data_IF_891270184015
#
_entry.id   IF_891270184015
#
_cell.length_a   1.000
_cell.length_b   1.000
_cell.length_c   1.000
_cell.angle_alpha   90.00
_cell.angle_beta   90.00
_cell.angle_gamma   90.00
#
_symmetry.space_group_name_H-M   'P 1'
#
loop_
_entity.id
_entity.type
_entity.pdbx_description
1 polymer ?
#
# COMPACT_ATOMS: atom_id res chain seq x y z
N UNK A 1 -20.23 -44.51 -39.75
CA UNK A 1 -19.29 -43.42 -41.29
C UNK A 1 -17.83 -44.06 -40.89
N UNK A 2 -17.39 -44.56 -41.52
CA UNK A 2 -16.19 -45.04 -41.67
C UNK A 2 -15.08 -43.45 -41.58
N UNK A 3 -14.09 -42.84 -40.72
CA UNK A 3 -12.98 -41.98 -40.71
C UNK A 3 -12.06 -42.36 -41.21
N UNK A 4 -11.39 -41.89 -41.93
CA UNK A 4 -9.65 -42.21 -41.99
C UNK A 4 -8.46 -41.72 -40.89
N UNK A 5 -7.49 -42.15 -40.45
CA UNK A 5 -6.89 -42.07 -38.89
C UNK A 5 -6.17 -40.32 -39.17
N UNK A 6 -6.11 -39.91 -38.86
CA UNK A 6 -5.10 -38.50 -38.87
C UNK A 6 -3.66 -39.12 -39.41
N UNK A 7 -3.05 -40.30 -39.19
CA UNK A 7 -1.46 -40.32 -39.94
C UNK A 7 -1.82 -40.90 -41.27
N UNK A 8 -2.81 -41.15 -42.29
CA UNK A 8 -2.60 -40.94 -42.84
C UNK A 8 -2.83 -40.24 -44.17
N UNK A 9 -3.03 -39.31 -43.41
CA UNK A 9 -3.37 -37.77 -44.17
C UNK A 9 -1.99 -36.77 -45.24
N UNK A 10 -0.71 -37.71 -44.88
CA UNK A 10 0.18 -37.57 -45.76
C UNK A 10 -0.03 -38.31 -47.04
N UNK A 11 -1.24 -39.63 -47.67
CA UNK A 11 -1.37 -40.00 -48.95
C UNK A 11 -2.89 -39.43 -49.05
N UNK A 12 -3.12 -38.33 -49.01
CA UNK A 12 -4.30 -37.14 -48.98
C UNK A 12 -4.69 -37.14 -50.60
N UNK A 13 -4.28 -37.80 -51.76
CA UNK A 13 -4.25 -37.76 -53.25
C UNK A 13 -4.87 -39.10 -53.15
N UNK A 14 -4.37 -40.27 -52.82
CA UNK A 14 -4.60 -41.39 -53.00
C UNK A 14 -5.76 -41.83 -52.73
N UNK A 15 -6.03 -41.11 -50.70
CA UNK A 15 -7.89 -41.42 -50.34
C UNK A 15 -9.03 -40.50 -51.35
N UNK A 16 -8.47 -39.12 -51.96
CA UNK A 16 -9.29 -38.60 -52.94
C UNK A 16 -9.75 -39.30 -53.94
N UNK A 17 -8.42 -40.36 -54.55
CA UNK A 17 -8.52 -40.65 -55.44
C UNK A 17 -9.84 -41.98 -55.10
N UNK A 18 -9.62 -42.82 -53.86
CA UNK A 18 -10.05 -43.71 -53.39
C UNK A 18 -11.95 -43.06 -53.27
N UNK A 19 -11.82 -42.10 -53.22
CA UNK A 19 -13.29 -41.54 -53.02
C UNK A 19 -13.44 -40.99 -51.30
N UNK A 20 -12.54 -40.87 -51.21
CA UNK A 20 -12.39 -40.06 -49.12
C UNK A 20 -12.61 -38.69 -49.62
N UNK A 21 -13.31 -38.13 -48.28
CA UNK A 21 -13.55 -37.06 -48.89
C UNK A 21 -13.08 -36.17 -47.49
N UNK A 22 -12.68 -34.58 -47.30
CA UNK A 22 -12.08 -33.83 -46.32
C UNK A 22 -13.32 -33.97 -45.81
N UNK A 23 -13.04 -33.80 -44.13
CA UNK A 23 -14.11 -33.30 -43.31
C UNK A 23 -13.52 -31.98 -42.84
N UNK A 24 -14.27 -30.70 -43.53
CA UNK A 24 -14.89 -29.19 -43.46
C UNK A 24 -14.46 -28.97 -42.05
N UNK A 25 -13.88 -28.44 -40.88
CA UNK A 25 -14.05 -28.32 -39.91
C UNK A 25 -14.24 -26.48 -40.26
N UNK A 26 -15.62 -25.82 -39.93
CA UNK A 26 -15.94 -24.77 -39.39
C UNK A 26 -14.61 -24.03 -38.78
N UNK A 27 -14.01 -23.08 -39.87
CA UNK A 27 -13.90 -21.66 -38.89
C UNK A 27 -14.56 -20.93 -37.99
N UNK A 28 -14.27 -21.22 -36.18
CA UNK A 28 -15.04 -20.93 -35.55
C UNK A 28 -14.23 -19.54 -35.04
N UNK A 29 -14.79 -18.26 -35.04
CA UNK A 29 -14.47 -17.04 -34.65
C UNK A 29 -14.09 -17.07 -32.94
N UNK A 30 -12.86 -17.34 -32.06
CA UNK A 30 -13.00 -17.69 -31.18
C UNK A 30 -13.43 -16.72 -29.83
N UNK A 31 -14.36 -16.93 -29.21
CA UNK A 31 -15.06 -15.45 -27.91
C UNK A 31 -13.61 -14.94 -27.80
N UNK A 32 -14.05 -13.36 -27.43
CA UNK A 32 -12.88 -12.32 -26.47
C UNK A 32 -12.96 -12.85 -25.60
N UNK A 33 -11.74 -12.97 -24.99
CA UNK A 33 -11.46 -13.43 -23.49
C UNK A 33 -11.71 -11.79 -22.84
N UNK A 34 -12.54 -12.47 -21.60
CA UNK A 34 -12.80 -10.89 -21.20
C UNK A 34 -12.24 -11.23 -19.68
N UNK A 35 -11.14 -10.51 -19.50
CA UNK A 35 -10.19 -10.73 -18.07
C UNK A 35 -10.97 -10.70 -17.19
N UNK A 36 -11.49 -11.30 -16.04
CA UNK A 36 -12.16 -11.04 -14.94
C UNK A 36 -11.48 -9.69 -13.92
N UNK A 37 -12.24 -8.54 -13.73
CA UNK A 37 -11.48 -7.56 -12.79
C UNK A 37 -11.49 -8.04 -11.64
N UNK A 38 -10.33 -7.56 -10.74
CA UNK A 38 -10.18 -7.58 -9.19
C UNK A 38 -11.31 -6.78 -8.72
N UNK A 39 -11.77 -7.05 -7.63
CA UNK A 39 -12.69 -6.20 -6.60
C UNK A 39 -12.28 -5.13 -6.53
N UNK A 40 -10.81 -5.64 -6.04
CA UNK A 40 -10.18 -4.65 -5.75
C UNK A 40 -9.99 -3.14 -6.57
N UNK A 41 -9.51 -3.75 -7.98
CA UNK A 41 -8.85 -2.88 -8.98
C UNK A 41 -10.02 -1.96 -9.56
N UNK A 42 -11.09 -3.02 -9.25
CA UNK A 42 -12.63 -2.19 -9.54
C UNK A 42 -13.12 -1.19 -8.57
N UNK A 43 -12.29 -0.98 -7.36
CA UNK A 43 -12.57 -0.28 -6.23
C UNK A 43 -11.92 0.96 -6.29
N UNK A 44 -10.70 1.15 -6.79
CA UNK A 44 -9.61 1.91 -7.27
C UNK A 44 -9.70 2.66 -8.45
N UNK A 45 -10.39 2.05 -9.61
CA UNK A 45 -11.16 2.49 -10.78
C UNK A 45 -12.46 3.60 -9.80
N UNK A 46 -13.70 2.71 -9.15
CA UNK A 46 -14.56 3.63 -9.02
C UNK A 46 -14.01 5.01 -8.08
N UNK A 47 -12.75 4.66 -7.12
CA UNK A 47 -12.34 6.18 -6.78
C UNK A 47 -11.82 7.12 -7.80
N UNK A 48 -11.24 6.72 -8.38
CA UNK A 48 -10.48 7.50 -9.44
C UNK A 48 -11.41 8.61 -10.05
N UNK A 49 -12.38 8.09 -10.49
CA UNK A 49 -13.92 8.20 -10.93
C UNK A 49 -14.72 9.45 -10.04
N UNK A 50 -14.52 9.06 -9.24
CA UNK A 50 -15.25 9.79 -7.94
C UNK A 50 -16.84 9.18 -7.74
N UNK A 51 -16.72 7.87 -7.87
CA UNK A 51 -18.07 6.80 -8.09
C UNK A 51 -18.37 6.27 -6.53
N UNK A 52 -19.28 5.77 -5.65
CA UNK A 52 -19.87 5.65 -4.60
C UNK A 52 -18.79 5.82 -3.55
N UNK A 53 -18.03 6.99 -3.65
CA UNK A 53 -17.70 7.72 -2.25
C UNK A 53 -18.18 8.44 -1.25
N UNK A 54 -18.43 7.83 -0.19
CA UNK A 54 -19.36 7.74 1.09
C UNK A 54 -18.44 8.57 2.22
N UNK A 55 -17.15 9.14 2.16
CA UNK A 55 -16.57 9.28 3.10
C UNK A 55 -15.66 10.35 2.90
N UNK A 56 -15.00 11.62 3.39
CA UNK A 56 -14.07 12.64 3.22
C UNK A 56 -13.03 12.84 4.49
N UNK A 57 -12.18 13.16 3.49
CA UNK A 57 -10.77 13.69 4.78
C UNK A 57 -10.71 14.75 4.58
N UNK A 58 -10.95 15.65 5.61
CA UNK A 58 -9.84 16.80 5.51
C UNK A 58 -8.63 17.25 6.15
N UNK A 59 -7.74 17.54 6.00
CA UNK A 59 -6.40 17.81 6.06
C UNK A 59 -5.22 18.99 5.30
N UNK A 60 -4.80 19.98 5.99
CA UNK A 60 -4.07 21.11 5.17
C UNK A 60 -4.56 21.28 4.09
N UNK A 61 -6.29 22.21 4.51
CA UNK A 61 -7.02 22.29 3.58
C UNK A 61 -7.26 21.48 2.64
N UNK A 62 -6.93 19.62 2.51
CA UNK A 62 -7.33 19.12 1.23
C UNK A 62 -8.01 18.46 1.86
N UNK A 63 -9.02 17.73 0.68
CA UNK A 63 -9.75 16.99 0.66
C UNK A 63 -9.31 15.72 0.03
N UNK A 64 -9.39 14.37 0.70
CA UNK A 64 -9.57 13.02 0.58
C UNK A 64 -10.63 12.42 0.21
N UNK A 65 -11.04 11.69 -0.48
CA UNK A 65 -12.02 11.09 -0.73
C UNK A 65 -11.82 9.77 -1.27
N UNK A 66 -12.63 8.39 -0.57
CA UNK A 66 -12.92 7.17 -0.08
C UNK A 66 -13.91 6.40 0.18
N UNK A 67 -14.09 5.20 -0.10
CA UNK A 67 -15.27 4.12 0.30
C UNK A 67 -15.18 3.47 1.63
N UNK A 68 -16.25 3.89 2.94
CA UNK A 68 -15.65 3.49 4.21
C UNK A 68 -15.74 2.06 4.55
N UNK A 69 -16.35 0.94 3.13
CA UNK A 69 -15.89 -0.41 3.30
C UNK A 69 -14.86 -0.71 3.07
N UNK A 70 -13.95 0.22 1.90
CA UNK A 70 -12.11 -0.10 1.41
C UNK A 70 -11.54 0.19 3.10
N UNK A 71 -11.46 0.85 3.73
CA UNK A 71 -10.88 1.73 4.63
C UNK A 71 -11.45 0.31 5.96
N UNK A 72 -12.56 0.19 6.12
CA UNK A 72 -13.10 -0.75 7.17
C UNK A 72 -12.27 -2.55 6.87
N UNK A 73 -11.99 -2.64 5.72
CA UNK A 73 -11.69 -3.69 5.21
C UNK A 73 -10.26 -3.87 5.99
N UNK A 74 -9.53 -2.71 5.62
CA UNK A 74 -7.95 -2.83 6.18
C UNK A 74 -7.54 -2.36 7.24
N UNK A 75 -8.39 -1.41 8.05
CA UNK A 75 -8.39 -1.00 9.52
C UNK A 75 -9.28 -1.28 10.44
N UNK A 76 -9.32 -1.88 11.66
CA UNK A 76 -10.32 -2.58 12.29
C UNK A 76 -10.68 -0.70 13.21
N UNK A 77 -9.77 0.01 13.19
CA UNK A 77 -10.04 1.74 13.82
C UNK A 77 -11.68 1.83 12.98
N UNK A 78 -11.52 1.77 11.45
CA UNK A 78 -12.14 2.51 9.99
C UNK A 78 -13.32 1.69 10.68
N UNK A 79 -13.37 -0.20 10.78
CA UNK A 79 -14.22 -0.83 10.79
C UNK A 79 -15.14 -0.53 12.02
N UNK A 80 -15.26 -0.56 12.98
CA UNK A 80 -15.45 0.43 14.38
C UNK A 80 -16.02 1.67 13.86
N UNK A 81 -15.36 2.25 13.55
CA UNK A 81 -15.61 3.92 13.01
C UNK A 81 -17.23 3.98 12.12
N UNK A 82 -17.23 3.07 11.47
CA UNK A 82 -17.78 2.97 10.11
C UNK A 82 -19.15 1.72 10.66
N UNK A 83 -19.22 1.23 11.41
CA UNK A 83 -19.97 0.67 11.70
C UNK A 83 -21.58 0.78 12.07
N UNK A 84 -21.85 2.04 11.95
CA UNK A 84 -22.65 2.71 12.28
C UNK A 84 -23.25 2.52 13.47
N UNK A 85 -22.51 1.95 14.74
CA UNK A 85 -22.89 2.56 16.17
C UNK A 85 -22.51 3.68 16.70
N UNK A 86 -22.10 4.52 15.83
CA UNK A 86 -22.40 5.90 16.06
C UNK A 86 -22.29 6.61 14.61
N UNK A 87 -23.46 7.71 14.84
CA UNK A 87 -23.05 8.96 13.87
C UNK A 87 -21.60 9.35 13.27
N UNK A 88 -21.35 9.35 12.17
CA UNK A 88 -20.20 9.29 11.25
C UNK A 88 -20.73 11.17 10.52
N UNK A 89 -19.87 11.56 10.69
CA UNK A 89 -19.30 13.01 10.20
C UNK A 89 -19.64 12.83 8.33
N UNK A 90 -20.09 13.56 7.20
CA UNK A 90 -19.64 13.08 6.09
C UNK A 90 -18.10 13.93 5.98
N UNK A 91 -17.96 14.46 6.61
CA UNK A 91 -16.20 14.87 6.51
C UNK A 91 -15.39 15.02 7.67
N UNK A 92 -14.60 13.85 7.87
CA UNK A 92 -13.93 13.69 8.83
C UNK A 92 -12.44 14.76 8.86
N UNK A 93 -12.43 15.39 10.17
CA UNK A 93 -11.42 16.12 10.54
C UNK A 93 -10.05 16.08 10.56
N UNK A 94 -8.90 15.59 10.09
CA UNK A 94 -7.45 14.83 10.63
C UNK A 94 -6.75 16.17 10.37
N UNK A 95 -6.75 17.46 10.63
CA UNK A 95 -6.11 18.70 10.63
C UNK A 95 -5.23 18.42 12.23
N UNK A 96 -4.38 19.58 12.36
CA UNK A 96 -3.40 19.88 13.58
C UNK A 96 -4.03 20.55 14.53
N UNK A 97 -5.42 21.64 13.96
CA UNK A 97 -6.01 22.60 14.78
C UNK A 97 -7.55 21.51 15.28
N UNK A 98 -7.57 20.89 14.59
CA UNK A 98 -9.25 19.94 15.11
C UNK A 98 -8.88 18.42 16.24
N UNK A 99 -7.36 18.04 15.72
CA UNK A 99 -7.12 17.02 16.55
C UNK A 99 -5.42 17.22 16.60
N UNK A 100 -5.14 17.91 17.22
CA UNK A 100 -3.21 17.84 17.76
C UNK A 100 -3.04 16.69 17.94
N UNK A 101 -3.74 16.06 18.64
CA UNK A 101 -2.57 14.88 19.09
C UNK A 101 -2.78 13.21 18.39
N UNK A 102 -3.59 13.11 17.37
CA UNK A 102 -3.90 12.43 16.26
C UNK A 102 -3.44 12.74 14.68
N UNK A 103 -2.97 14.39 15.09
CA UNK A 103 -2.42 14.63 13.37
C UNK A 103 -2.41 13.69 12.00
N UNK A 104 -2.70 13.57 11.10
CA UNK A 104 -2.45 13.33 9.88
C UNK A 104 -1.93 14.03 9.09
N UNK A 105 -1.21 14.37 8.97
CA UNK A 105 -0.22 15.37 7.34
C UNK A 105 -1.08 14.64 5.91
N UNK A 106 -1.56 15.59 4.71
CA UNK A 106 -1.93 15.45 4.03
C UNK A 106 -1.31 13.95 3.07
N UNK A 107 0.15 13.85 3.27
CA UNK A 107 0.83 12.77 2.43
C UNK A 107 0.75 11.29 3.61
N UNK A 108 0.65 11.41 4.70
CA UNK A 108 0.55 10.69 5.29
C UNK A 108 -0.73 9.15 5.45
N UNK A 109 -1.93 10.87 5.36
CA UNK A 109 -3.58 10.07 5.32
C UNK A 109 -3.73 9.67 3.32
N UNK A 110 -3.29 10.18 2.50
CA UNK A 110 -3.12 9.81 1.37
C UNK A 110 -2.16 8.54 0.68
N UNK A 111 -1.49 8.59 1.70
CA UNK A 111 -0.50 7.04 1.70
C UNK A 111 -1.20 5.74 2.27
N UNK A 112 -1.78 5.97 3.54
CA UNK A 112 -2.38 4.98 3.92
C UNK A 112 -3.86 4.75 3.55
N UNK A 113 -4.67 5.55 2.87
CA UNK A 113 -5.56 5.46 1.72
C UNK A 113 -5.32 5.09 0.52
N UNK A 114 -4.50 5.33 -0.28
CA UNK A 114 -3.75 4.42 -1.08
C UNK A 114 -3.59 3.40 -0.95
N UNK A 115 -2.22 2.62 -0.26
CA UNK A 115 -2.58 1.33 0.65
C UNK A 115 -3.65 0.72 0.70
N UNK A 116 -4.66 1.06 1.10
CA UNK A 116 -5.84 0.53 1.31
C UNK A 116 -6.21 0.23 -0.21
N UNK A 117 -6.43 0.59 -1.54
CA UNK A 117 -6.46 0.48 -2.60
C UNK A 117 -5.52 -1.07 -3.56
N UNK A 118 -4.45 -0.37 -3.10
CA UNK A 118 -2.91 -1.16 -3.80
C UNK A 118 -2.60 -2.05 -3.03
N UNK A 119 -2.59 -2.67 -2.04
CA UNK A 119 -2.23 -3.40 -0.98
C UNK A 119 -0.66 -2.99 -0.80
N UNK A 120 0.23 -2.08 -1.39
CA UNK A 120 1.42 -1.79 -1.81
C UNK A 120 1.75 -0.52 -1.29
N UNK A 121 2.46 -0.32 -0.56
CA UNK A 121 3.00 1.56 -0.58
C UNK A 121 3.95 2.24 -1.80
N UNK A 122 3.67 3.39 -2.25
CA UNK A 122 4.47 4.53 -3.30
C UNK A 122 5.52 4.61 -2.17
N UNK A 123 6.88 4.31 -2.07
CA UNK A 123 7.86 5.09 -1.53
C UNK A 123 8.62 5.79 -1.97
N UNK A 124 8.57 6.09 -3.09
CA UNK A 124 9.35 6.90 -4.10
C UNK A 124 9.37 8.11 -3.28
N UNK A 125 8.80 8.91 -2.69
CA UNK A 125 8.78 9.96 -1.74
C UNK A 125 9.57 9.93 -0.62
N UNK A 126 9.79 8.54 0.42
CA UNK A 126 10.47 8.51 1.01
C UNK A 126 11.67 7.64 1.24
N UNK A 127 11.65 7.17 -0.31
CA UNK A 127 13.19 6.38 -0.36
C UNK A 127 14.50 7.06 -0.59
N UNK A 128 15.11 6.99 0.30
CA UNK A 128 16.54 7.43 0.34
C UNK A 128 17.57 7.64 -0.96
N UNK A 129 18.09 8.62 -1.52
CA UNK A 129 19.03 8.72 -2.79
C UNK A 129 20.17 8.92 -2.34
N UNK A 130 21.39 8.64 -3.16
CA UNK A 130 22.69 8.91 -2.54
C UNK A 130 23.15 10.60 -2.47
N UNK A 131 22.04 11.00 -3.37
CA UNK A 131 21.93 12.23 -3.68
C UNK A 131 21.68 13.45 -2.59
N UNK A 132 20.60 12.64 -1.60
CA UNK A 132 20.00 13.54 -0.60
C UNK A 132 20.85 14.24 0.13
N UNK A 133 20.54 15.58 0.38
CA UNK A 133 21.15 16.27 1.24
C UNK A 133 20.76 15.84 2.79
N UNK A 134 20.94 16.38 3.97
CA UNK A 134 20.98 15.89 5.29
C UNK A 134 19.59 16.40 5.58
N UNK A 135 19.01 17.32 4.96
CA UNK A 135 17.50 17.85 4.93
C UNK A 135 16.41 17.01 4.56
N UNK A 136 16.95 16.80 3.28
CA UNK A 136 15.86 15.80 2.57
C UNK A 136 15.63 14.52 3.20
N UNK A 137 17.17 14.09 3.97
CA UNK A 137 16.95 12.35 4.28
C UNK A 137 16.15 13.01 5.91
N UNK A 138 16.14 14.35 6.63
CA UNK A 138 15.34 14.56 7.78
C UNK A 138 14.12 14.18 7.64
N UNK A 139 13.46 14.98 6.26
CA UNK A 139 12.21 14.99 5.86
C UNK A 139 12.17 13.90 5.39
N UNK A 140 12.51 12.75 4.64
CA UNK A 140 11.78 11.38 4.53
C UNK A 140 11.76 10.56 5.76
N UNK A 141 12.42 10.67 6.65
CA UNK A 141 12.75 10.17 8.20
C UNK A 141 11.51 10.93 8.82
N UNK A 142 11.33 12.02 8.92
CA UNK A 142 9.49 12.68 9.32
C UNK A 142 8.60 11.62 8.44
N UNK A 143 8.74 11.87 7.38
CA UNK A 143 7.21 11.11 6.92
C UNK A 143 7.22 9.75 6.64
N UNK A 144 8.48 9.35 7.53
CA UNK A 144 8.63 7.34 7.76
C UNK A 144 7.78 7.02 9.09
N UNK A 145 8.10 8.34 9.71
CA UNK A 145 7.55 8.47 11.39
C UNK A 145 6.57 8.62 11.38
N UNK A 146 5.79 9.89 10.62
CA UNK A 146 4.28 10.68 10.48
C UNK A 146 3.63 9.16 9.99
N UNK A 147 4.17 8.15 8.84
CA UNK A 147 3.63 7.15 8.42
C UNK A 147 3.04 5.99 9.29
N UNK A 148 4.34 5.96 10.06
CA UNK A 148 4.44 4.71 11.32
C UNK A 148 3.20 4.95 12.49
N UNK A 149 3.16 6.44 12.99
CA UNK A 149 2.36 6.59 13.76
C UNK A 149 0.70 6.31 13.35
N UNK A 150 0.54 7.01 11.91
CA UNK A 150 -0.66 6.94 11.07
C UNK A 150 -0.92 5.21 11.01
N UNK A 151 -0.77 4.55 10.72
CA UNK A 151 -0.65 2.90 10.37
C UNK A 151 -0.89 2.59 11.95
N UNK A 152 -0.05 2.90 13.21
CA UNK A 152 -0.41 2.52 14.11
C UNK A 152 -1.61 3.38 14.53
N UNK A 153 -1.83 4.08 14.54
CA UNK A 153 -3.42 4.94 14.81
C UNK A 153 -4.69 4.16 14.20
N UNK A 154 -4.31 4.55 12.83
CA UNK A 154 -5.74 3.23 12.03
C UNK A 154 -5.81 1.92 12.29
N UNK A 155 -4.36 1.29 13.31
CA UNK A 155 -4.59 -0.03 13.54
C UNK A 155 -4.56 -1.09 12.18
N UNK A 156 -3.39 -0.74 11.36
CA UNK A 156 -3.05 -1.16 9.71
C UNK A 156 -1.92 -2.41 9.79
N UNK A 157 -1.83 -3.29 10.90
CA UNK A 157 -0.76 -4.09 11.04
C UNK A 157 0.06 -4.37 10.35
N UNK A 158 0.07 -4.36 9.19
CA UNK A 158 0.50 -5.02 7.80
C UNK A 158 1.10 -3.44 7.28
N UNK A 159 0.69 -2.45 7.42
CA UNK A 159 1.41 -1.28 6.89
C UNK A 159 2.16 -0.47 8.20
N UNK A 160 2.05 -0.72 9.28
CA UNK A 160 3.32 -0.33 10.33
C UNK A 160 4.59 -1.24 10.22
N UNK A 161 4.65 -2.96 9.75
CA UNK A 161 5.41 -3.62 10.08
C UNK A 161 5.97 -2.92 8.86
N UNK A 162 5.33 -2.75 7.77
CA UNK A 162 6.51 -2.25 6.40
C UNK A 162 7.19 -1.17 6.44
N UNK A 163 6.54 -0.39 7.18
CA UNK A 163 7.12 0.99 7.95
C UNK A 163 8.20 0.78 8.12
N UNK A 164 8.02 -0.01 9.54
CA UNK A 164 9.02 -0.14 10.80
C UNK A 164 10.45 -1.15 9.53
N UNK A 165 10.44 -1.87 9.13
CA UNK A 165 11.30 -2.80 8.10
C UNK A 165 11.86 -1.28 7.14
N UNK A 166 11.08 -0.48 6.77
CA UNK A 166 11.59 0.07 5.74
C UNK A 166 12.91 1.51 6.74
N UNK A 167 12.30 1.91 7.95
CA UNK A 167 13.50 2.73 9.06
C UNK A 167 14.19 1.31 9.13
N UNK A 168 14.26 0.34 9.98
CA UNK A 168 15.36 -0.27 9.78
C UNK A 168 16.47 -0.80 8.99
N UNK A 169 16.18 -1.29 7.48
CA UNK A 169 16.83 -1.58 6.20
C UNK A 169 17.52 -0.32 6.22
N UNK A 170 17.19 0.68 6.37
CA UNK A 170 17.61 2.41 6.12
C UNK A 170 17.91 2.88 7.11
N UNK A 171 18.75 2.01 9.04
CA UNK A 171 19.16 2.35 9.66
C UNK A 171 20.81 3.08 10.00
N UNK A 172 21.43 2.45 9.11
CA UNK A 172 22.74 3.75 8.90
C UNK A 172 22.33 4.99 8.27
N UNK A 173 21.87 5.31 7.84
CA UNK A 173 21.63 6.46 6.89
C UNK A 173 20.64 7.62 8.05
N UNK A 174 19.90 6.84 8.37
CA UNK A 174 19.27 7.66 9.85
C UNK A 174 19.45 7.88 10.97
N UNK A 175 20.02 6.90 11.61
CA UNK A 175 20.26 6.95 12.92
C UNK A 175 21.63 7.43 13.28
N UNK A 176 21.77 8.32 13.87
CA UNK A 176 22.95 9.14 14.84
C UNK A 176 22.78 9.77 15.67
N UNK A 177 23.94 10.43 16.40
CA UNK A 177 23.85 10.66 17.79
C UNK A 177 22.56 11.79 17.90
N UNK A 178 22.31 12.81 16.44
CA UNK A 178 21.13 13.54 16.53
C UNK A 178 20.11 12.82 16.79
N UNK A 179 19.82 12.28 16.14
CA UNK A 179 18.42 11.56 15.92
C UNK A 179 17.84 11.27 16.55
N UNK A 180 18.91 10.01 16.96
CA UNK A 180 18.53 8.95 17.94
C UNK A 180 17.40 8.91 19.27
N UNK A 181 17.65 9.93 19.54
CA UNK A 181 16.48 10.33 20.70
C UNK A 181 15.20 10.30 20.11
N UNK A 182 15.42 11.74 18.54
CA UNK A 182 13.86 11.96 18.66
C UNK A 182 13.10 10.75 17.75
N UNK A 183 13.78 9.40 17.02
CA UNK A 183 13.42 8.13 16.46
C UNK A 183 12.99 7.64 17.77
N UNK A 184 13.37 7.66 18.46
CA UNK A 184 13.07 6.70 19.74
C UNK A 184 11.64 7.49 20.32
N UNK A 185 11.84 8.53 20.46
CA UNK A 185 10.55 9.15 21.18
C UNK A 185 9.18 9.18 20.01
N UNK A 186 9.33 9.22 18.91
CA UNK A 186 8.60 8.99 17.93
C UNK A 186 8.09 7.42 17.96
N UNK A 187 8.96 6.56 17.81
CA UNK A 187 8.38 4.94 17.61
C UNK A 187 7.53 4.70 19.02
N UNK A 188 8.07 5.43 20.01
CA UNK A 188 7.19 4.87 21.06
C UNK A 188 6.08 5.56 21.07
N UNK A 189 5.80 6.86 20.83
CA UNK A 189 4.48 7.17 20.64
C UNK A 189 3.66 6.40 19.18
N UNK A 190 4.36 5.78 18.80
CA UNK A 190 3.65 5.03 17.79
C UNK A 190 3.40 3.37 18.23
N UNK A 191 4.31 3.21 19.50
CA UNK A 191 4.05 1.61 19.89
C UNK A 191 5.30 0.68 19.02
N UNK A 192 5.90 1.29 18.91
CA UNK A 192 7.14 0.55 17.98
C UNK A 192 8.56 -0.26 18.43
N UNK A 193 8.18 -1.42 18.86
CA UNK A 193 9.23 -1.66 20.24
C UNK A 193 10.40 -2.01 19.52
N UNK A 194 10.20 -2.33 18.03
CA UNK A 194 11.56 -2.87 17.41
C UNK A 194 12.40 -1.30 17.24
N UNK A 195 11.53 -0.11 17.11
CA UNK A 195 12.65 0.47 16.72
C UNK A 195 12.98 1.41 17.91
N UNK A 196 12.35 1.30 19.15
CA UNK A 196 12.95 1.69 20.66
C UNK A 196 13.15 0.96 20.58
N UNK A 197 13.80 -0.16 20.69
CA UNK A 197 15.34 -1.29 21.10
C UNK A 197 16.16 -1.03 20.43
N UNK A 198 15.99 -0.67 18.96
CA UNK A 198 17.19 -0.52 18.19
C UNK A 198 17.91 1.00 18.53
N UNK A 199 17.03 1.75 18.45
CA UNK A 199 17.67 3.31 19.43
C UNK A 199 18.23 2.99 20.71
N UNK A 200 17.38 2.30 21.87
CA UNK A 200 18.00 2.28 23.04
C UNK A 200 19.48 1.83 23.10
N UNK A 201 19.60 0.24 22.08
CA UNK A 201 21.00 -0.27 21.85
C UNK A 201 21.99 0.79 21.11
N UNK A 202 21.37 1.72 19.94
CA UNK A 202 22.45 2.35 19.47
C UNK A 202 23.36 3.50 20.78
N UNK A 203 22.13 4.07 21.33
CA UNK A 203 22.07 5.26 22.32
C UNK A 203 23.13 4.35 23.39
N UNK A 204 22.92 3.41 23.88
CA UNK A 204 23.99 2.61 24.72
C UNK A 204 25.44 2.00 24.17
N UNK A 205 25.41 1.86 23.37
CA UNK A 205 26.43 1.41 22.51
C UNK A 205 27.34 2.92 22.70
N UNK A 206 26.72 3.76 21.83
CA UNK A 206 27.83 5.08 22.12
C UNK A 206 27.58 6.25 23.29
N UNK A 207 27.21 6.03 24.21
CA UNK A 207 27.11 6.66 25.65
C UNK A 207 28.86 7.08 26.05
N UNK A 208 29.48 6.61 25.58
CA UNK A 208 30.85 6.74 25.80
C UNK A 208 31.34 7.65 24.76
N UNK A 209 30.96 7.91 23.70
CA UNK A 209 31.13 9.10 22.68
C UNK A 209 30.11 9.99 23.16
N UNK A 210 28.51 10.29 23.48
CA UNK A 210 28.23 10.82 24.13
C UNK A 210 28.69 11.78 25.13
N UNK A 211 28.84 10.69 25.98
CA UNK A 211 29.03 11.32 27.67
C UNK A 211 30.73 12.31 27.36
N UNK A 212 31.69 11.62 26.77
CA UNK A 212 32.87 12.01 26.46
C UNK A 212 33.66 11.59 27.51
N UNK A 213 35.20 12.16 27.27
CA UNK A 213 36.38 12.39 27.98
C UNK A 213 36.20 13.23 29.26
#
# INVERSE_FOLDING_TARGET
MKAVRPGLMQFENLLRALGCHTIFYPTVTRPVLHYGSSVLASLQKLRGEGKLLDVKFLTEGKYIEAHRVVLAAVSEKCAVQFSGRWPVESVIKCGEEEDPVDYLSYHTLSTMINYAYEDKVDWSEMELSDTDDPKSKATKLDMLLDLLKGADYWLIPALKSQVENKIIDTDKEFLNIQTATIIQERAAEAGSKAIEDMCIGFIELNRPVLEGV
#
